data_IF_226527685930
#
_entry.id   IF_226527685930
#
_cell.length_a   1.000
_cell.length_b   1.000
_cell.length_c   1.000
_cell.angle_alpha   90.00
_cell.angle_beta   90.00
_cell.angle_gamma   90.00
#
_symmetry.space_group_name_H-M   'P 1'
#
loop_
_entity.id
_entity.type
_entity.pdbx_description
1 polymer ?
#
# COMPACT_ATOMS: atom_id res chain seq x y z
N UNK A 1 -26.83 2.04 6.46
CA UNK A 1 -25.18 2.19 6.76
C UNK A 1 -24.40 2.37 5.72
N UNK A 2 -23.61 3.05 5.19
CA UNK A 2 -22.90 3.26 4.17
C UNK A 2 -22.23 2.28 3.99
N UNK A 3 -21.97 2.08 2.81
CA UNK A 3 -21.69 0.68 1.82
C UNK A 3 -20.76 -0.11 2.26
N UNK A 4 -20.75 -1.17 2.91
CA UNK A 4 -19.74 -1.86 3.75
C UNK A 4 -19.08 -1.19 4.61
N UNK A 5 -19.13 -1.08 5.31
CA UNK A 5 -18.21 -0.40 6.45
C UNK A 5 -17.19 -1.31 6.90
N UNK A 6 -16.91 -2.65 6.73
CA UNK A 6 -16.36 -3.93 6.98
C UNK A 6 -15.01 -3.69 6.36
N UNK A 7 -15.46 -3.76 4.38
CA UNK A 7 -14.54 -3.92 3.70
C UNK A 7 -14.86 -2.66 2.55
N UNK A 8 -13.68 -1.24 2.79
CA UNK A 8 -13.50 -0.35 1.97
C UNK A 8 -13.48 -0.73 0.35
N UNK A 9 -13.86 -0.17 -0.35
CA UNK A 9 -13.69 -0.20 -1.99
C UNK A 9 -12.17 -0.76 -2.44
N UNK A 10 -11.70 -0.62 -1.82
CA UNK A 10 -10.46 -1.25 -1.62
C UNK A 10 -9.46 -2.07 -1.69
N UNK A 11 -8.88 -3.02 -1.90
CA UNK A 11 -8.15 -4.34 -1.33
C UNK A 11 -6.97 -3.61 -0.69
N UNK A 12 -7.24 -3.91 0.69
CA UNK A 12 -5.83 -3.45 1.63
C UNK A 12 -4.60 -4.84 1.91
N UNK A 13 -3.94 -5.07 0.92
CA UNK A 13 -3.18 -5.82 2.16
C UNK A 13 -1.86 -4.97 2.58
N UNK A 14 -1.96 -5.25 4.07
CA UNK A 14 -1.11 -4.83 4.64
C UNK A 14 -0.28 -5.96 5.41
N UNK A 15 1.17 -5.96 5.13
CA UNK A 15 2.30 -6.93 5.59
C UNK A 15 2.72 -6.35 7.01
N UNK A 16 2.86 -7.49 7.69
CA UNK A 16 4.14 -7.33 9.14
C UNK A 16 5.75 -7.58 8.55
N UNK A 17 6.59 -7.12 7.84
CA UNK A 17 7.36 -8.01 7.21
C UNK A 17 8.53 -7.92 8.29
N UNK A 18 8.55 -9.46 8.99
CA UNK A 18 9.74 -9.31 9.83
C UNK A 18 10.50 -10.36 9.37
N UNK A 19 10.83 -10.47 8.29
CA UNK A 19 11.38 -11.62 7.37
C UNK A 19 11.99 -13.16 8.09
N UNK A 20 10.73 -13.73 9.06
CA UNK A 20 10.85 -14.82 9.67
C UNK A 20 9.10 -15.65 9.79
N UNK A 21 9.15 -16.72 9.56
CA UNK A 21 8.06 -17.29 10.10
C UNK A 21 8.02 -17.62 11.33
N UNK A 22 7.54 -16.54 12.25
CA UNK A 22 7.43 -16.86 13.47
C UNK A 22 6.59 -17.92 14.26
N UNK A 23 5.55 -18.10 13.85
CA UNK A 23 4.71 -19.68 14.26
C UNK A 23 5.56 -21.06 14.69
N UNK A 24 6.36 -21.36 13.14
CA UNK A 24 6.83 -22.40 13.11
C UNK A 24 7.84 -22.14 13.68
N UNK A 25 8.24 -21.32 14.66
CA UNK A 25 9.44 -21.22 15.30
C UNK A 25 10.61 -20.66 14.65
N UNK A 26 10.57 -19.90 13.47
CA UNK A 26 11.78 -18.91 13.38
C UNK A 26 12.33 -19.28 12.05
N UNK A 27 11.83 -19.64 11.28
CA UNK A 27 12.41 -20.12 9.27
C UNK A 27 12.63 -18.95 8.55
N UNK A 28 13.15 -18.57 8.06
CA UNK A 28 13.65 -17.90 6.91
C UNK A 28 12.26 -17.31 6.09
N UNK A 29 11.77 -16.16 6.13
CA UNK A 29 10.63 -15.95 5.14
C UNK A 29 11.08 -15.42 3.69
N UNK A 30 10.47 -15.12 2.90
CA UNK A 30 10.59 -15.29 0.84
C UNK A 30 11.67 -13.75 1.44
N UNK A 31 11.39 -13.14 2.53
CA UNK A 31 11.79 -11.68 2.71
C UNK A 31 13.41 -11.50 3.80
N UNK A 32 13.45 -12.43 3.69
CA UNK A 32 14.50 -12.50 4.84
C UNK A 32 16.08 -12.05 4.44
N UNK A 33 16.57 -11.35 4.96
CA UNK A 33 18.09 -10.50 4.35
C UNK A 33 18.83 -11.70 3.86
N UNK A 34 19.73 -11.67 2.65
CA UNK A 34 20.90 -12.67 2.44
C UNK A 34 21.46 -12.44 3.47
N UNK A 35 22.60 -13.39 4.19
CA UNK A 35 23.12 -13.65 5.02
C UNK A 35 22.29 -13.37 6.37
N UNK A 36 21.45 -13.52 6.87
CA UNK A 36 20.83 -13.73 8.04
C UNK A 36 21.18 -14.90 8.09
N UNK A 37 21.43 -14.83 10.12
CA UNK A 37 21.54 -15.90 10.79
C UNK A 37 20.68 -16.65 11.62
N UNK A 38 20.30 -17.79 11.71
CA UNK A 38 19.16 -18.14 12.89
C UNK A 38 19.75 -19.37 13.19
N UNK A 39 19.62 -19.28 14.86
CA UNK A 39 19.85 -20.29 15.78
C UNK A 39 19.88 -21.82 15.17
N UNK A 40 18.49 -21.76 14.47
CA UNK A 40 18.23 -23.41 13.63
C UNK A 40 18.08 -23.41 12.62
N UNK A 41 18.38 -23.01 11.69
CA UNK A 41 18.39 -22.94 10.25
C UNK A 41 20.09 -22.42 9.53
N UNK A 42 20.76 -21.80 10.38
CA UNK A 42 22.34 -21.23 9.86
C UNK A 42 21.88 -20.08 9.15
N UNK A 43 22.78 -19.97 7.60
CA UNK A 43 22.80 -18.44 7.57
C UNK A 43 22.11 -18.54 6.05
N UNK A 44 21.12 -17.21 5.79
CA UNK A 44 20.17 -17.53 4.57
C UNK A 44 21.23 -17.41 3.55
N UNK A 45 21.57 -18.21 2.22
CA UNK A 45 21.59 -17.78 0.86
C UNK A 45 21.34 -16.81 -0.07
N UNK A 46 19.76 -16.78 0.34
CA UNK A 46 19.53 -16.35 -0.90
C UNK A 46 19.28 -14.92 -1.01
N UNK A 47 18.58 -14.11 -2.23
CA UNK A 47 18.20 -13.13 -2.29
C UNK A 47 16.86 -12.74 -1.28
N UNK A 48 16.39 -11.51 -0.59
CA UNK A 48 15.06 -11.51 -0.31
C UNK A 48 14.39 -10.52 -1.47
N UNK A 49 12.89 -10.99 -1.15
CA UNK A 49 11.80 -10.42 -2.12
C UNK A 49 11.71 -9.11 -1.50
N UNK A 50 11.50 -8.36 -2.38
CA UNK A 50 10.84 -7.18 -2.14
C UNK A 50 9.47 -7.13 -2.12
N UNK A 51 8.95 -7.33 -1.60
CA UNK A 51 7.07 -6.84 -1.48
C UNK A 51 6.85 -5.18 -2.00
N UNK A 52 7.46 -4.38 -1.90
CA UNK A 52 6.79 -3.40 -2.73
C UNK A 52 7.27 -3.41 -4.34
N UNK A 53 8.14 -4.19 -4.66
CA UNK A 53 8.39 -4.24 -6.17
C UNK A 53 7.47 -5.28 -6.63
N UNK A 54 7.50 -6.60 -6.24
CA UNK A 54 6.51 -7.16 -6.42
C UNK A 54 5.02 -6.78 -6.10
N UNK A 55 4.54 -5.57 -5.68
CA UNK A 55 3.37 -4.98 -5.79
C UNK A 55 3.27 -4.35 -6.94
N UNK A 56 4.37 -3.66 -7.05
CA UNK A 56 4.20 -2.54 -8.79
C UNK A 56 4.40 -3.42 -9.67
N UNK A 57 5.02 -4.84 -9.63
CA UNK A 57 4.98 -5.64 -10.52
C UNK A 57 3.61 -6.32 -11.03
N UNK A 58 3.07 -6.59 -9.83
CA UNK A 58 1.26 -6.87 -9.73
C UNK A 58 0.24 -6.03 -10.51
N UNK A 59 0.97 -4.82 -10.78
CA UNK A 59 0.10 -3.77 -10.82
C UNK A 59 -0.92 -2.85 -10.31
N UNK A 60 -0.35 -3.15 -8.22
CA UNK A 60 -0.99 -2.36 -7.46
C UNK A 60 -1.13 -0.79 -7.47
N UNK A 61 -2.13 -0.28 -7.70
CA UNK A 61 -2.46 0.97 -7.89
C UNK A 61 -1.91 2.03 -6.62
N UNK A 62 -1.95 1.45 -5.43
CA UNK A 62 -1.17 2.08 -4.06
C UNK A 62 0.20 0.88 -3.79
N UNK A 63 1.33 1.47 -3.49
CA UNK A 63 2.44 1.02 -3.07
C UNK A 63 3.10 1.89 -1.78
N UNK A 64 3.00 1.37 -0.90
CA UNK A 64 4.01 1.87 0.38
C UNK A 64 4.59 1.25 1.42
N UNK A 65 5.62 1.63 1.88
CA UNK A 65 6.69 1.39 2.75
C UNK A 65 6.80 1.46 4.01
N UNK A 66 6.83 1.32 5.31
CA UNK A 66 7.07 1.97 6.11
C UNK A 66 7.74 1.10 7.40
N UNK A 67 8.13 1.76 8.18
CA UNK A 67 8.77 0.87 9.25
C UNK A 67 8.12 0.98 10.86
N UNK A 68 7.52 0.15 11.58
CA UNK A 68 7.32 -0.36 12.65
C UNK A 68 7.91 0.45 13.90
N UNK A 69 9.13 1.31 13.65
CA UNK A 69 9.37 2.39 14.46
C UNK A 69 9.21 3.97 14.48
N UNK A 70 8.47 3.94 13.21
CA UNK A 70 7.56 5.46 12.98
C UNK A 70 6.23 4.87 12.78
N UNK A 71 5.27 5.32 14.28
CA UNK A 71 4.10 4.96 14.00
C UNK A 71 3.37 6.09 13.26
N UNK A 72 3.83 6.87 13.48
CA UNK A 72 3.26 8.21 12.44
C UNK A 72 2.86 7.57 11.13
N UNK A 73 3.70 7.96 10.66
CA UNK A 73 4.03 7.54 9.07
C UNK A 73 2.99 6.30 8.59
N UNK A 74 3.27 4.81 9.54
CA UNK A 74 2.25 3.83 9.46
C UNK A 74 0.67 4.48 8.89
N UNK A 75 0.37 5.34 10.32
CA UNK A 75 -0.90 5.89 10.55
C UNK A 75 -1.59 6.69 9.27
N UNK A 76 -0.48 7.56 8.85
CA UNK A 76 -1.07 8.11 8.06
C UNK A 76 -1.01 7.42 6.63
N UNK A 77 0.10 6.78 6.11
CA UNK A 77 -0.25 5.61 4.73
C UNK A 77 -1.40 4.77 5.14
N UNK A 78 -1.58 4.28 6.44
CA UNK A 78 -3.35 3.33 6.77
C UNK A 78 -4.47 4.10 6.27
N UNK A 79 -4.33 5.43 6.62
CA UNK A 79 -5.56 6.51 6.20
C UNK A 79 -5.54 6.42 4.63
N UNK A 80 -4.61 7.07 3.86
CA UNK A 80 -4.74 6.69 2.76
C UNK A 80 -4.82 5.32 2.09
N UNK A 81 -4.50 4.54 2.39
CA UNK A 81 -4.87 2.97 1.58
C UNK A 81 -5.73 2.70 1.80
N UNK A 82 -6.75 2.83 2.97
CA UNK A 82 -8.24 2.60 3.26
C UNK A 82 -9.13 3.71 2.39
N UNK A 83 -8.73 5.11 1.73
CA UNK A 83 -9.09 6.21 1.14
C UNK A 83 -8.98 5.60 -0.53
N UNK A 84 -7.73 5.05 -0.76
CA UNK A 84 -7.48 4.23 -2.20
C UNK A 84 -8.57 3.42 -2.60
N UNK A 85 -8.75 4.03 -3.89
CA UNK A 85 -10.14 3.08 -4.22
C UNK A 85 -9.80 1.88 -5.14
N UNK A 86 -8.08 1.59 -5.54
CA UNK A 86 -7.80 0.48 -5.87
C UNK A 86 -7.09 -0.73 -5.01
N UNK A 87 -6.09 -1.28 -5.67
CA UNK A 87 -5.56 -2.44 -5.26
C UNK A 87 -4.08 -1.41 -4.17
N UNK A 88 -4.22 -1.62 -2.68
CA UNK A 88 -3.35 -0.83 -2.11
C UNK A 88 -2.34 -1.94 -1.04
N UNK A 89 -0.80 -1.86 -1.17
CA UNK A 89 -0.28 -2.41 -0.77
C UNK A 89 0.62 -1.69 0.24
N UNK A 90 0.39 -2.05 1.55
CA UNK A 90 1.51 -1.65 2.67
C UNK A 90 2.18 -2.51 3.19
N UNK A 91 3.92 -2.87 3.03
CA UNK A 91 4.91 -3.40 3.67
C UNK A 91 5.22 -2.62 4.71
N UNK A 92 5.22 -2.99 6.31
CA UNK A 92 5.87 -2.54 7.19
C UNK A 92 6.52 -3.41 7.81
N UNK A 93 7.70 -2.61 7.50
CA UNK A 93 8.77 -3.29 7.91
C UNK A 93 9.45 -3.30 9.72
N UNK A 94 9.48 -4.55 10.56
CA UNK A 94 9.16 -5.06 11.74
C UNK A 94 10.31 -5.82 12.04
N UNK A 95 10.77 -5.92 13.44
CA UNK A 95 11.21 -6.94 13.81
C UNK A 95 10.87 -8.44 14.47
N UNK A 96 11.28 -9.27 14.30
CA UNK A 96 10.88 -10.30 15.32
C UNK A 96 11.29 -10.23 16.46
N UNK A 97 10.90 -9.70 17.53
CA UNK A 97 11.99 -9.63 18.81
C UNK A 97 11.90 -10.72 19.64
N UNK A 98 11.56 -11.94 18.82
CA UNK A 98 11.97 -13.38 19.40
C UNK A 98 12.93 -13.94 18.28
N UNK A 99 12.79 -14.02 17.31
CA UNK A 99 13.44 -14.24 16.09
C UNK A 99 14.53 -13.12 15.35
N UNK A 100 14.23 -12.65 15.28
CA UNK A 100 14.60 -11.53 14.36
C UNK A 100 14.95 -10.01 14.67
N UNK A 101 15.47 -9.63 15.29
CA UNK A 101 16.13 -8.36 16.00
C UNK A 101 17.38 -8.26 16.36
N UNK A 102 18.10 -9.04 15.51
CA UNK A 102 19.58 -8.90 15.50
C UNK A 102 20.54 -7.41 14.71
N UNK A 103 21.26 -6.59 15.50
CA UNK A 103 22.14 -5.93 15.04
C UNK A 103 22.33 -6.48 13.39
N UNK A 104 22.61 -4.99 12.59
CA UNK A 104 23.03 -5.06 11.04
C UNK A 104 21.45 -5.93 10.19
N UNK A 105 20.74 -5.69 10.91
CA UNK A 105 19.19 -6.12 9.87
C UNK A 105 18.41 -4.88 10.05
N UNK A 106 17.52 -5.17 8.58
CA UNK A 106 16.70 -4.06 8.42
C UNK A 106 15.49 -4.34 9.42
N UNK A 107 15.34 -5.60 9.81
CA UNK A 107 14.18 -6.05 10.82
C UNK A 107 14.42 -5.18 12.13
N UNK A 108 15.46 -5.02 12.47
CA UNK A 108 15.75 -4.35 14.18
C UNK A 108 15.98 -2.81 13.95
N UNK A 109 14.64 -2.88 15.19
CA UNK A 109 14.81 -1.43 15.59
C UNK A 109 16.05 -0.28 15.73
N UNK A 110 16.96 -0.80 16.30
CA UNK A 110 18.23 -0.02 15.61
C UNK A 110 18.63 -0.05 14.49
N UNK A 111 18.99 -0.71 13.61
CA UNK A 111 19.36 -1.18 12.74
C UNK A 111 18.38 -0.23 11.59
N UNK A 112 17.33 -0.61 11.73
CA UNK A 112 16.28 -0.24 10.40
C UNK A 112 16.16 1.59 10.78
N UNK A 113 15.90 1.78 11.86
CA UNK A 113 15.93 2.92 12.17
C UNK A 113 16.93 3.99 11.48
N UNK A 114 18.12 3.22 11.45
CA UNK A 114 19.47 3.94 11.15
C UNK A 114 19.22 4.10 9.56
N UNK A 115 18.53 3.16 9.25
CA UNK A 115 19.00 3.12 7.82
C UNK A 115 17.76 3.45 7.02
N UNK A 116 17.06 3.71 7.62
CA UNK A 116 15.36 4.60 7.24
C UNK A 116 15.50 5.56 6.69
N UNK A 117 15.23 5.62 5.26
CA UNK A 117 15.34 6.97 4.27
C UNK A 117 13.99 7.37 4.05
N UNK A 118 13.06 8.40 4.32
CA UNK A 118 11.20 8.36 4.33
C UNK A 118 11.76 9.55 3.36
N UNK A 119 10.95 8.83 2.14
CA UNK A 119 10.90 9.98 0.76
C UNK A 119 10.60 11.45 1.00
N UNK A 120 9.10 11.30 2.10
CA UNK A 120 8.96 12.64 2.67
C UNK A 120 7.62 12.44 3.42
N UNK A 121 7.75 13.65 4.23
CA UNK A 121 6.58 13.49 5.16
C UNK A 121 5.53 14.02 4.71
N UNK A 122 4.15 12.26 5.21
CA UNK A 122 2.96 12.68 4.74
C UNK A 122 1.99 13.09 5.65
N UNK A 123 1.03 14.03 4.85
CA UNK A 123 -0.35 14.50 5.92
C UNK A 123 -1.28 13.70 4.67
N UNK A 124 -2.61 13.28 5.64
CA UNK A 124 -3.56 13.20 4.75
C UNK A 124 -4.79 13.67 5.33
N UNK A 125 -5.42 14.78 4.25
CA UNK A 125 -6.77 15.64 4.64
C UNK A 125 -8.12 15.26 4.29
N UNK A 126 -8.56 14.56 4.57
CA UNK A 126 -10.12 14.13 4.82
C UNK A 126 -10.68 15.30 3.46
N UNK A 127 -11.71 14.60 2.83
CA UNK A 127 -12.49 15.09 1.96
C UNK A 127 -13.38 16.44 2.42
N UNK A 128 -13.30 16.38 4.29
CA UNK A 128 -14.62 17.26 4.78
C UNK A 128 -13.60 18.11 5.59
N UNK A 129 -12.75 18.37 5.50
CA UNK A 129 -11.51 18.75 6.37
C UNK A 129 -11.36 20.09 5.66
N UNK A 130 -10.82 21.29 6.09
CA UNK A 130 -10.49 22.64 5.35
C UNK A 130 -8.65 22.27 5.76
N UNK A 131 -7.51 22.31 4.20
CA UNK A 131 -6.86 22.24 4.84
C UNK A 131 -6.26 23.55 5.26
N UNK A 132 -5.91 23.49 6.27
CA UNK A 132 -4.77 24.11 7.35
C UNK A 132 -3.45 24.11 7.32
N UNK A 133 -3.16 24.58 5.99
CA UNK A 133 -1.49 24.59 4.98
C UNK A 133 -0.64 25.54 6.34
N UNK A 134 0.01 24.54 7.07
CA UNK A 134 1.06 25.42 7.86
C UNK A 134 2.40 25.95 6.86
N UNK A 135 2.86 26.75 6.51
CA UNK A 135 4.15 27.31 5.60
C UNK A 135 4.79 27.03 5.25
N UNK A 136 4.66 26.33 3.85
CA UNK A 136 6.28 25.33 2.99
C UNK A 136 6.31 26.69 2.41
N UNK A 137 8.24 26.14 2.41
CA UNK A 137 8.59 26.32 1.27
C UNK A 137 7.93 26.34 0.06
N UNK A 138 7.82 27.17 -1.38
CA UNK A 138 7.34 26.34 -2.87
C UNK A 138 8.42 25.23 -3.32
N UNK A 139 7.64 24.76 -3.72
CA UNK A 139 8.42 23.38 -4.15
C UNK A 139 8.74 22.45 -3.14
N UNK A 140 8.45 22.24 -1.83
CA UNK A 140 8.72 21.23 -1.17
C UNK A 140 7.56 20.13 -0.55
N UNK A 141 6.80 20.46 -1.43
CA UNK A 141 5.57 19.22 -1.26
C UNK A 141 4.76 19.39 -2.47
N UNK A 142 4.47 18.15 -2.63
CA UNK A 142 3.25 17.96 -3.62
C UNK A 142 2.33 17.55 -3.03
N UNK A 143 0.75 17.47 -3.57
CA UNK A 143 -0.54 17.43 -3.74
C UNK A 143 -1.06 16.51 -4.51
N UNK A 144 -1.55 15.20 -3.78
CA UNK A 144 -2.33 14.30 -4.55
C UNK A 144 -3.67 14.19 -4.04
N UNK A 145 -4.80 14.75 -5.20
CA UNK A 145 -6.30 14.60 -4.68
C UNK A 145 -6.72 13.03 -5.10
N UNK A 146 -6.99 12.48 -4.19
CA UNK A 146 -7.71 10.88 -4.24
C UNK A 146 -9.29 11.43 -4.98
N UNK A 147 -9.78 10.33 -5.15
CA UNK A 147 -11.13 10.05 -6.09
C UNK A 147 -12.62 10.36 -5.10
N UNK A 148 -12.22 10.34 -3.70
CA UNK A 148 -13.19 10.60 -3.03
C UNK A 148 -13.13 11.91 -2.15
N UNK A 149 -12.81 13.07 -3.13
CA UNK A 149 -11.47 14.15 -2.98
C UNK A 149 -10.83 14.73 -1.11
N UNK A 150 -10.59 13.67 -0.84
CA UNK A 150 -9.60 13.46 -0.27
C UNK A 150 -8.23 13.68 -0.34
N UNK A 151 -7.01 14.71 0.26
CA UNK A 151 -6.06 15.35 -0.38
C UNK A 151 -4.80 14.46 0.56
N UNK A 152 -3.89 14.20 -0.01
CA UNK A 152 -2.22 13.41 0.10
C UNK A 152 -1.41 15.07 0.31
N UNK A 153 -0.99 14.87 1.55
CA UNK A 153 0.27 16.02 1.06
C UNK A 153 1.63 15.35 1.70
N UNK A 154 2.11 15.42 0.87
CA UNK A 154 3.50 14.89 0.58
C UNK A 154 4.98 16.25 0.67
N UNK A 155 5.82 15.89 1.86
CA UNK A 155 6.33 17.20 2.14
C UNK A 155 7.93 16.96 1.72
N UNK A 156 8.73 17.44 1.54
CA UNK A 156 9.93 17.33 1.35
C UNK A 156 10.09 16.40 0.30
N UNK A 157 9.71 16.12 -0.53
CA UNK A 157 10.08 15.26 -1.72
C UNK A 157 11.68 15.55 -1.94
N UNK A 158 12.72 14.47 -2.22
CA UNK A 158 13.69 14.83 -3.70
C UNK A 158 12.43 15.78 -4.40
N UNK A 159 14.07 16.83 -5.14
CA UNK A 159 13.01 17.39 -6.03
C UNK A 159 13.21 16.44 -7.46
N UNK A 160 13.09 15.50 -7.67
CA UNK A 160 12.29 14.55 -9.04
C UNK A 160 11.79 13.07 -8.76
N UNK A 161 11.07 13.04 -7.56
CA UNK A 161 10.58 12.22 -7.25
C UNK A 161 8.64 12.00 -7.59
N UNK A 162 8.43 11.81 -8.51
CA UNK A 162 6.71 11.72 -8.86
C UNK A 162 6.43 10.55 -8.20
N UNK A 163 5.67 9.81 -7.47
CA UNK A 163 4.65 8.80 -6.49
C UNK A 163 4.05 8.99 -7.40
N UNK A 164 3.68 8.97 -8.69
CA UNK A 164 2.51 8.72 -9.86
C UNK A 164 3.29 7.83 -11.28
N UNK A 165 4.85 8.21 -10.70
CA UNK A 165 5.82 7.93 -12.22
C UNK A 165 6.05 5.96 -11.21
N UNK A 166 5.11 4.90 -12.18
CA UNK A 166 5.78 3.35 -12.03
C UNK A 166 7.28 3.47 -12.25
N UNK A 167 7.63 3.74 -13.61
CA UNK A 167 8.60 3.14 -13.56
C UNK A 167 9.72 4.15 -13.21
N UNK A 168 9.61 5.21 -12.48
CA UNK A 168 10.16 6.21 -11.61
C UNK A 168 10.67 5.14 -10.01
N UNK A 169 9.07 4.62 -9.58
CA UNK A 169 9.04 3.97 -8.42
C UNK A 169 10.44 2.56 -8.41
N UNK A 170 9.89 1.85 -9.62
CA UNK A 170 10.88 0.57 -9.77
C UNK A 170 12.57 1.23 -9.97
N UNK A 171 12.85 1.92 -10.46
CA UNK A 171 14.37 2.53 -11.10
C UNK A 171 14.80 2.63 -8.74
N UNK A 172 14.02 3.82 -8.55
CA UNK A 172 14.36 3.85 -7.14
C UNK A 172 14.50 2.81 -5.61
N UNK A 173 13.25 1.76 -5.95
CA UNK A 173 13.54 0.85 -5.50
C UNK A 173 14.90 -0.25 -5.88
N UNK A 174 15.17 -0.68 -7.09
CA UNK A 174 16.27 -1.13 -7.70
C UNK A 174 17.62 -0.41 -7.03
N UNK A 175 17.82 0.72 -6.90
CA UNK A 175 18.99 1.58 -6.51
C UNK A 175 18.82 1.67 -5.00
N UNK A 176 17.98 2.10 -4.16
CA UNK A 176 17.85 1.51 -2.92
C UNK A 176 18.35 0.68 -2.48
N UNK A 177 18.13 -0.76 -3.44
CA UNK A 177 18.50 -2.15 -2.75
C UNK A 177 19.91 -2.53 -3.00
N UNK A 178 20.99 -1.74 -4.19
CA UNK A 178 21.91 -1.58 -4.08
C UNK A 178 23.03 -1.13 -2.95
N UNK A 179 21.72 0.01 -2.51
CA UNK A 179 22.88 0.96 -1.59
C UNK A 179 22.71 0.13 -0.62
N UNK A 180 21.99 -0.79 -0.20
CA UNK A 180 21.45 -1.04 1.33
C UNK A 180 20.46 -0.16 2.24
N UNK A 181 19.96 0.55 1.50
CA UNK A 181 18.75 1.29 2.22
C UNK A 181 17.36 0.88 2.31
N UNK A 182 16.76 1.55 3.57
CA UNK A 182 15.10 1.38 3.54
C UNK A 182 14.62 2.33 3.40
N UNK A 183 13.62 2.63 2.01
CA UNK A 183 13.05 3.39 1.54
C UNK A 183 11.91 3.31 1.90
N UNK A 184 10.74 4.63 2.95
CA UNK A 184 10.04 4.31 3.48
C UNK A 184 8.72 5.90 2.99
N UNK A 185 7.93 5.60 2.84
CA UNK A 185 7.26 7.01 2.31
C UNK A 185 6.01 5.44 1.11
N UNK A 186 5.30 6.89 0.20
CA UNK A 186 4.40 6.59 -0.33
C UNK A 186 5.28 6.22 -1.65
N UNK A 187 5.42 4.96 -2.18
CA UNK A 187 6.24 4.68 -3.20
C UNK A 187 5.77 5.16 -4.83
N UNK A 188 4.32 4.31 -5.03
CA UNK A 188 3.19 4.49 -5.91
C UNK A 188 2.24 5.05 -5.61
N UNK A 189 1.40 6.02 -6.30
CA UNK A 189 -0.36 5.85 -6.23
C UNK A 189 -0.43 6.56 -7.37
N UNK A 190 -1.21 5.88 -7.98
CA UNK A 190 -2.44 5.88 -9.04
C UNK A 190 -3.85 6.33 -8.91
N UNK A 191 -3.88 7.73 -8.80
CA UNK A 191 -5.47 8.15 -8.15
C UNK A 191 -6.72 7.84 -9.30
N UNK A 192 -6.48 7.70 -10.43
CA UNK A 192 -7.43 7.80 -11.62
C UNK A 192 -7.66 6.14 -11.57
N UNK A 193 -8.11 5.55 -11.10
CA UNK A 193 -8.44 3.78 -10.85
C UNK A 193 -10.02 4.05 -10.60
N UNK A 194 -10.34 2.79 -11.04
CA UNK A 194 -12.04 2.55 -10.91
C UNK A 194 -12.21 1.43 -9.89
N UNK A 195 -12.47 1.03 -8.98
CA UNK A 195 -13.18 0.19 -7.99
C UNK A 195 -13.91 -0.47 -8.87
N UNK A 196 -13.83 -1.78 -8.40
CA UNK A 196 -14.56 -3.38 -8.41
C UNK A 196 -16.07 -3.04 -8.72
N UNK A 197 -16.52 -2.08 -8.05
CA UNK A 197 -18.22 -1.93 -7.84
C UNK A 197 -18.31 -0.85 -9.29
N UNK A 198 -17.54 -0.04 -9.51
CA UNK A 198 -17.90 0.95 -10.65
C UNK A 198 -17.75 -0.39 -11.91
N UNK A 199 -16.40 -1.10 -11.71
CA UNK A 199 -16.27 -2.09 -12.86
C UNK A 199 -16.91 -2.38 -13.36
N UNK A 200 -17.72 -3.02 -12.46
CA UNK A 200 -19.07 -4.23 -12.49
C UNK A 200 -20.63 -3.32 -12.63
N UNK A 201 -20.40 -2.04 -12.48
CA UNK A 201 -21.94 -1.17 -12.64
C UNK A 201 -22.29 -1.97 -11.47
N UNK A 202 -21.92 -2.16 -10.01
CA UNK A 202 -22.85 -2.50 -9.00
C UNK A 202 -23.78 -1.14 -8.40
N UNK A 203 -24.99 -1.49 -8.16
CA UNK A 203 -25.50 -1.01 -7.74
C UNK A 203 -25.65 0.10 -6.13
N UNK A 204 -25.37 1.11 -5.80
CA UNK A 204 -25.42 1.76 -4.55
C UNK A 204 -26.03 1.10 -3.77
N UNK A 205 -27.27 0.56 -3.93
CA UNK A 205 -28.07 0.52 -3.01
C UNK A 205 -27.59 -1.31 -2.73
N UNK A 206 -27.30 -2.03 -1.52
CA UNK A 206 -26.90 -3.31 -1.62
C UNK A 206 -28.01 -4.30 -2.02
N UNK A 207 -27.56 -5.44 -2.55
CA UNK A 207 -28.52 -6.60 -3.23
C UNK A 207 -29.64 -7.04 -1.95
N UNK A 208 -29.23 -6.88 -0.66
CA UNK A 208 -30.11 -8.06 0.29
C UNK A 208 -31.21 -6.66 0.59
N UNK A 209 -31.33 -5.16 0.27
CA UNK A 209 -32.12 -4.10 0.19
C UNK A 209 -32.57 -3.57 -0.87
N UNK A 210 -32.31 -4.10 -2.16
CA UNK A 210 -32.73 -3.98 -3.68
C UNK A 210 -34.16 -4.69 -3.32
N UNK A 211 -35.12 -4.02 -3.54
CA UNK A 211 -36.79 -4.41 -4.87
C UNK A 211 -36.03 -5.53 -5.48
N UNK A 212 -36.81 -6.76 -5.19
CA UNK A 212 -36.95 -7.78 -6.38
C UNK A 212 -36.86 -7.33 -7.91
N UNK A 213 -38.18 -6.55 -8.19
CA UNK A 213 -38.39 -6.06 -9.10
C UNK A 213 -37.31 -5.39 -9.92
N UNK A 214 -36.13 -4.83 -9.58
CA UNK A 214 -35.03 -3.89 -9.82
C UNK A 214 -33.60 -5.10 -10.29
N UNK A 215 -34.55 -6.34 -9.52
CA UNK A 215 -33.50 -7.29 -9.56
C UNK A 215 -33.48 -8.21 -10.80
N UNK A 216 -34.57 -8.20 -11.18
CA UNK A 216 -34.95 -9.14 -12.41
C UNK A 216 -34.82 -8.62 -14.17
N UNK A 217 -33.85 -9.32 -14.94
CA UNK A 217 -34.51 -8.66 -16.07
C UNK A 217 -35.59 -8.36 -16.91
N UNK A 218 -35.81 -6.72 -17.49
CA UNK A 218 -36.88 -6.51 -18.15
C UNK A 218 -37.45 -7.26 -19.35
N UNK A 219 -38.70 -7.73 -19.45
CA UNK A 219 -39.40 -8.45 -20.49
C UNK A 219 -38.58 -8.60 -22.01
N UNK A 220 -38.13 -6.42 -22.18
CA UNK A 220 -37.26 -6.54 -23.31
C UNK A 220 -36.24 -7.14 -23.37
N UNK A 221 -35.16 -7.23 -22.07
CA UNK A 221 -33.85 -7.53 -21.97
C UNK A 221 -33.87 -9.22 -21.87
N UNK A 222 -34.94 -9.53 -21.78
CA UNK A 222 -35.22 -10.68 -21.76
C UNK A 222 -35.26 -11.20 -23.58
N UNK A 223 -36.07 -10.69 -23.89
CA UNK A 223 -36.97 -10.64 -25.82
C UNK A 223 -35.17 -10.23 -26.17
N UNK A 224 -34.31 -9.34 -26.16
CA UNK A 224 -33.14 -9.30 -26.18
C UNK A 224 -32.45 -10.21 -26.49
N UNK A 225 -31.88 -11.22 -25.27
CA UNK A 225 -31.39 -12.29 -25.60
C UNK A 225 -31.97 -13.36 -26.14
N UNK A 226 -32.88 -13.55 -26.11
CA UNK A 226 -33.86 -14.66 -26.87
C UNK A 226 -33.24 -14.34 -28.56
N UNK A 227 -33.52 -13.05 -29.18
CA UNK A 227 -33.38 -12.85 -30.37
C UNK A 227 -32.05 -13.10 -30.74
N UNK A 228 -31.12 -13.22 -29.93
CA UNK A 228 -29.49 -13.60 -30.38
C UNK A 228 -28.67 -15.00 -30.49
N UNK A 229 -30.28 -15.79 -29.73
CA UNK A 229 -29.96 -17.55 -29.72
C UNK A 229 -30.65 -17.99 -30.46
N UNK A 230 -32.02 -17.09 -31.49
CA UNK A 230 -32.72 -18.07 -32.64
C UNK A 230 -32.69 -16.74 -34.10
#
# INVERSE_FOLDING_TARGET
PPRSTLFPYTTLFRSENNGVYGLTKGQFSATAEKGLELKKQGINPFLPVDIAMEALASNATFVARSFAGDPKQVKELLKIALAHNGIAVLDIVSPCVTFHNHENSFHSYSFGKSREEPLHEISFVPAREEITVEDFEEGTSREVTLHDGSTVILKKLEKDYDPQNRAQAFKMLAEAQMNNELVTGLIYINPDVINIFDMYNLPDEPLNRTKVEKMRPSPESINLVNSWMF
#
